data_IF_454830753953
#
_entry.id   IF_454830753953
#
_cell.length_a   1.000
_cell.length_b   1.000
_cell.length_c   1.000
_cell.angle_alpha   90.00
_cell.angle_beta   90.00
_cell.angle_gamma   90.00
#
_symmetry.space_group_name_H-M   'P 1'
#
loop_
_entity.id
_entity.type
_entity.pdbx_description
1 polymer ?
#
# COMPACT_ATOMS: atom_id res chain seq x y z
N UNK A 1 -19.55 0.25 12.29
CA UNK A 1 -18.66 0.97 12.80
C UNK A 1 -17.57 2.08 12.35
N UNK A 2 -17.30 2.68 12.73
CA UNK A 2 -16.28 3.61 12.40
C UNK A 2 -15.10 3.44 12.87
N UNK A 3 -14.07 3.49 11.99
CA UNK A 3 -12.56 3.52 12.24
C UNK A 3 -12.27 4.87 12.97
N UNK A 4 -11.31 4.84 13.84
CA UNK A 4 -11.10 6.46 14.06
C UNK A 4 -9.78 6.39 14.91
N UNK A 5 -9.03 7.60 14.86
CA UNK A 5 -7.69 8.21 15.57
C UNK A 5 -6.80 6.84 14.66
N UNK A 6 -6.70 7.11 13.41
CA UNK A 6 -5.86 6.11 12.63
C UNK A 6 -5.08 7.51 11.52
N UNK A 7 -4.27 6.86 10.41
CA UNK A 7 -3.89 6.77 9.70
C UNK A 7 -3.66 6.22 8.80
N UNK A 8 -4.50 5.97 7.14
CA UNK A 8 -4.53 6.09 5.99
C UNK A 8 -3.65 5.71 4.74
N UNK A 9 -2.56 5.13 5.11
CA UNK A 9 -1.60 5.03 3.76
C UNK A 9 -1.88 4.03 2.95
N UNK A 10 -2.47 4.02 1.64
CA UNK A 10 -2.99 3.82 0.32
C UNK A 10 -2.51 3.24 -0.62
N UNK A 11 -1.52 2.41 -1.12
CA UNK A 11 -0.57 2.36 -1.62
C UNK A 11 -1.26 1.84 -3.22
N UNK A 12 -0.54 2.23 -4.57
CA UNK A 12 -1.19 1.69 -5.75
C UNK A 12 -0.02 1.42 -6.64
N UNK A 13 0.31 0.43 -7.11
CA UNK A 13 1.11 0.14 -8.43
C UNK A 13 0.69 -0.20 -9.67
N UNK A 14 1.30 0.22 -10.58
CA UNK A 14 1.05 0.14 -12.02
C UNK A 14 2.82 -0.88 -12.18
N UNK A 15 2.66 -2.70 -12.94
CA UNK A 15 3.14 -3.21 -13.25
C UNK A 15 4.43 -2.58 -14.70
N UNK A 16 5.83 -2.69 -14.79
CA UNK A 16 6.49 -2.15 -16.06
C UNK A 16 5.70 -3.10 -17.03
N UNK A 17 5.55 -4.51 -16.45
CA UNK A 17 5.02 -5.73 -17.62
C UNK A 17 3.47 -6.12 -16.86
N UNK A 18 2.63 -5.53 -17.34
CA UNK A 18 1.46 -5.38 -16.65
C UNK A 18 0.55 -7.37 -16.64
N UNK A 19 1.63 -7.53 -17.88
CA UNK A 19 0.59 -9.25 -18.16
C UNK A 19 1.52 -10.32 -17.46
N UNK A 20 2.65 -9.90 -16.87
CA UNK A 20 3.48 -10.81 -15.92
C UNK A 20 3.00 -11.00 -15.00
N UNK A 21 2.44 -12.20 -14.96
CA UNK A 21 1.97 -13.55 -13.42
C UNK A 21 3.22 -13.06 -12.24
N UNK A 22 4.26 -13.79 -12.84
CA UNK A 22 5.65 -13.52 -12.29
C UNK A 22 6.08 -12.34 -11.17
N UNK A 23 5.89 -11.15 -12.36
CA UNK A 23 6.27 -9.74 -11.52
C UNK A 23 5.34 -9.28 -10.50
N UNK A 24 3.99 -9.91 -10.73
CA UNK A 24 2.86 -9.49 -9.65
C UNK A 24 3.09 -10.52 -8.81
N UNK A 25 3.71 -11.69 -8.66
CA UNK A 25 3.58 -12.83 -7.68
C UNK A 25 4.83 -12.56 -6.69
N UNK A 26 6.03 -11.68 -7.64
CA UNK A 26 7.10 -11.12 -6.82
C UNK A 26 6.74 -9.53 -5.78
N UNK A 27 5.98 -9.01 -6.41
CA UNK A 27 5.56 -7.62 -6.13
C UNK A 27 4.89 -8.09 -4.27
N UNK A 28 3.56 -9.06 -4.75
CA UNK A 28 3.26 -9.52 -4.12
C UNK A 28 3.74 -9.89 -2.51
N UNK A 29 4.61 -11.28 -2.80
CA UNK A 29 5.66 -11.69 -1.76
C UNK A 29 6.60 -10.71 -1.40
N UNK A 30 6.91 -9.19 -1.85
CA UNK A 30 7.79 -8.15 -1.08
C UNK A 30 6.73 -7.84 -0.26
N UNK A 31 5.22 -7.08 -0.82
CA UNK A 31 4.64 -6.90 0.42
C UNK A 31 4.29 -7.72 1.40
N UNK A 32 4.32 -8.54 1.17
CA UNK A 32 4.21 -9.61 2.17
C UNK A 32 5.33 -9.83 3.46
N UNK A 33 6.45 -9.36 2.82
CA UNK A 33 7.58 -9.31 3.67
C UNK A 33 7.70 -8.45 4.87
N UNK A 34 7.20 -7.12 3.99
CA UNK A 34 7.37 -5.59 4.42
C UNK A 34 5.96 -6.18 5.53
N UNK A 35 5.09 -6.55 5.79
CA UNK A 35 4.10 -6.46 6.32
C UNK A 35 4.67 -6.65 7.91
N UNK A 36 5.56 -7.15 7.95
CA UNK A 36 6.06 -7.56 9.40
C UNK A 36 6.72 -5.97 9.94
N UNK A 37 6.98 -5.35 9.69
CA UNK A 37 6.98 -3.48 10.26
C UNK A 37 6.31 -3.58 11.55
N UNK A 38 7.13 -3.30 12.67
CA UNK A 38 6.25 -3.23 13.36
C UNK A 38 4.82 -2.24 13.94
N UNK A 39 5.48 -1.06 13.54
CA UNK A 39 4.64 -0.07 13.32
C UNK A 39 3.44 -0.18 12.69
N UNK A 40 2.99 -0.90 11.57
CA UNK A 40 1.92 -1.24 11.21
C UNK A 40 0.67 -2.36 12.11
N UNK A 41 -0.22 -0.94 11.97
CA UNK A 41 -1.32 -1.38 12.80
C UNK A 41 -2.49 -2.70 12.12
N UNK A 42 -2.40 -2.24 11.06
CA UNK A 42 -3.41 -3.32 10.38
C UNK A 42 -2.70 -3.05 8.57
N UNK A 43 -3.00 -4.37 7.81
CA UNK A 43 -2.49 -4.17 6.38
C UNK A 43 -3.69 -4.78 5.59
N UNK A 44 -3.84 -4.73 4.28
CA UNK A 44 -4.29 -5.45 2.61
C UNK A 44 -3.76 -5.23 1.71
N UNK A 45 -3.23 -6.08 0.99
CA UNK A 45 -2.92 -6.39 -0.43
C UNK A 45 -4.00 -6.83 -1.12
N UNK A 46 -4.21 -6.31 -1.87
CA UNK A 46 -5.42 -6.10 -3.06
C UNK A 46 -5.26 -6.06 -4.08
N UNK A 47 -5.81 -6.54 -5.16
CA UNK A 47 -6.32 -6.40 -6.71
C UNK A 47 -7.60 -5.57 -7.02
N UNK A 48 -7.41 -4.96 -8.69
CA UNK A 48 -8.44 -4.66 -8.91
C UNK A 48 -9.92 -5.93 -8.11
N UNK A 49 -10.85 -4.82 -8.34
CA UNK A 49 -12.13 -5.98 -8.08
C UNK A 49 -12.78 -6.35 -8.96
N UNK A 50 -12.95 -6.27 -10.08
CA UNK A 50 -13.36 -6.33 -11.61
C UNK A 50 -14.67 -5.56 -11.59
N UNK A 51 -14.83 -4.67 -10.50
CA UNK A 51 -15.63 -3.57 -10.85
C UNK A 51 -15.64 -2.96 -12.34
N UNK A 52 -16.90 -2.16 -12.79
CA UNK A 52 -17.13 -1.13 -13.46
C UNK A 52 -17.68 -0.04 -13.59
N UNK A 53 -17.45 0.88 -13.22
CA UNK A 53 -18.24 2.31 -13.52
C UNK A 53 -17.77 3.44 -13.89
N UNK A 54 -18.10 4.40 -14.52
CA UNK A 54 -17.02 5.68 -14.70
C UNK A 54 -16.43 6.15 -13.85
N UNK A 55 -16.60 6.05 -12.87
CA UNK A 55 -15.71 6.61 -11.41
C UNK A 55 -14.54 5.64 -10.89
N UNK A 56 -14.79 3.98 -11.60
CA UNK A 56 -13.63 3.46 -10.96
C UNK A 56 -12.84 2.87 -12.01
N UNK A 57 -11.24 3.21 -11.41
CA UNK A 57 -10.21 2.54 -11.95
C UNK A 57 -9.21 1.75 -11.59
N UNK A 58 -9.47 0.67 -12.48
CA UNK A 58 -9.23 -0.76 -12.12
C UNK A 58 -7.46 -1.02 -13.07
N UNK A 59 -7.19 0.05 -13.35
CA UNK A 59 -5.70 0.05 -13.82
C UNK A 59 -4.46 0.03 -13.21
N UNK A 60 -4.34 -0.34 -12.19
CA UNK A 60 -3.62 -0.87 -11.02
C UNK A 60 -3.18 -2.03 -11.45
N UNK A 61 -2.33 -2.87 -10.64
CA UNK A 61 -2.23 -4.41 -10.71
C UNK A 61 -2.22 -4.56 -9.07
N UNK A 62 -1.60 -4.03 -8.13
CA UNK A 62 -1.84 -4.60 -6.64
C UNK A 62 -1.80 -3.37 -5.92
N UNK A 63 -2.75 -3.39 -4.75
CA UNK A 63 -2.69 -2.39 -3.54
C UNK A 63 -2.39 -2.20 -2.36
N UNK A 64 -1.80 -1.55 -1.79
CA UNK A 64 -1.21 -2.11 -0.57
C UNK A 64 -1.95 -1.45 0.28
N UNK A 65 -2.91 -1.46 1.41
CA UNK A 65 -3.61 -0.41 1.94
C UNK A 65 -2.94 -0.60 3.65
N UNK A 66 -2.40 -0.01 4.13
CA UNK A 66 -1.69 0.08 5.27
C UNK A 66 -2.93 1.33 6.94
N UNK A 67 -2.73 0.81 7.90
CA UNK A 67 -3.44 1.51 8.86
C UNK A 67 -2.15 1.19 9.79
N UNK A 68 -2.06 2.70 10.15
CA UNK A 68 -1.20 2.92 11.38
C UNK A 68 -2.01 3.80 12.72
N UNK A 69 -2.18 3.29 14.02
CA UNK A 69 -2.45 4.15 14.97
C UNK A 69 -2.33 5.55 15.44
N UNK A 70 -0.77 6.27 14.58
CA UNK A 70 -0.54 7.94 14.48
C UNK A 70 0.40 8.15 13.55
N UNK A 71 0.66 9.30 12.93
CA UNK A 71 1.19 9.53 12.17
C UNK A 71 3.16 9.70 12.25
N UNK A 72 3.17 9.27 14.09
CA UNK A 72 4.67 9.11 13.77
C UNK A 72 4.71 7.18 13.65
N UNK A 73 3.81 6.79 13.63
CA UNK A 73 3.96 5.33 13.43
C UNK A 73 4.33 4.98 11.72
N UNK A 74 3.75 5.89 10.71
CA UNK A 74 3.70 5.99 9.27
C UNK A 74 5.35 6.47 8.91
N UNK A 75 5.70 7.65 9.95
CA UNK A 75 6.95 8.02 9.53
C UNK A 75 8.19 6.83 9.73
N UNK A 76 7.88 6.37 10.88
CA UNK A 76 8.99 5.53 11.30
C UNK A 76 8.90 4.13 10.16
N UNK A 77 7.52 4.06 9.76
CA UNK A 77 7.68 3.05 8.67
C UNK A 77 8.60 3.41 7.41
N UNK A 78 8.24 4.57 7.22
CA UNK A 78 9.02 4.73 6.14
C UNK A 78 10.71 5.14 6.36
N UNK A 79 10.92 5.18 6.54
CA UNK A 79 12.37 4.81 7.44
C UNK A 79 12.91 3.46 8.24
N UNK A 80 12.07 2.45 7.51
CA UNK A 80 12.50 1.39 8.18
C UNK A 80 13.26 0.40 7.18
N UNK A 81 14.21 -0.08 8.29
CA UNK A 81 14.60 -0.79 6.92
C UNK A 81 14.25 -1.76 5.96
N UNK A 82 13.28 -2.29 6.76
CA UNK A 82 12.43 -3.10 6.04
C UNK A 82 11.91 -2.81 4.60
N UNK A 83 11.54 -1.25 4.95
CA UNK A 83 10.70 -0.60 3.94
C UNK A 83 11.66 -0.27 2.36
N UNK A 84 12.97 -0.04 3.40
CA UNK A 84 13.96 0.54 2.16
C UNK A 84 14.47 -1.11 1.31
N UNK A 85 14.37 -1.96 1.95
CA UNK A 85 14.98 -3.00 1.08
C UNK A 85 13.59 -3.51 0.14
N UNK A 86 12.41 -3.58 0.66
CA UNK A 86 11.20 -3.39 -0.40
C UNK A 86 11.61 -2.93 -1.64
N UNK A 87 11.89 -1.13 -1.32
CA UNK A 87 12.39 0.05 -2.25
C UNK A 87 13.00 -0.98 -3.41
N UNK A 88 13.97 -1.19 -2.74
CA UNK A 88 15.18 -1.36 -3.11
C UNK A 88 15.39 -2.81 -4.41
N UNK A 89 14.36 -3.98 -3.81
CA UNK A 89 14.26 -4.74 -4.36
C UNK A 89 13.29 -4.70 -5.35
N UNK A 90 12.11 -4.61 -5.32
CA UNK A 90 10.92 -4.00 -5.94
C UNK A 90 10.34 -3.58 -7.05
N UNK A 91 10.97 -1.59 -6.56
CA UNK A 91 11.04 -0.86 -7.29
C UNK A 91 11.54 -1.22 -9.02
N UNK A 92 12.02 -1.80 -9.66
CA UNK A 92 12.09 -2.46 -10.74
C UNK A 92 11.21 -3.18 -11.72
N UNK A 93 10.20 -3.26 -11.03
CA UNK A 93 8.80 -4.41 -11.01
C UNK A 93 7.82 -3.16 -11.35
N UNK A 94 7.79 -2.02 -10.73
CA UNK A 94 6.62 -0.83 -11.05
C UNK A 94 6.94 0.29 -12.03
N UNK A 95 6.57 0.68 -12.94
CA UNK A 95 6.57 1.90 -13.55
C UNK A 95 5.92 3.24 -13.20
N UNK A 96 4.80 2.81 -11.86
CA UNK A 96 4.18 3.99 -11.18
C UNK A 96 3.61 3.58 -10.03
N UNK A 97 3.39 4.40 -9.33
CA UNK A 97 3.14 4.79 -7.72
C UNK A 97 2.48 5.54 -7.32
N UNK A 98 1.31 5.32 -7.09
CA UNK A 98 0.22 6.29 -6.46
C UNK A 98 -0.33 6.46 -4.93
N UNK A 99 0.09 7.08 -4.21
CA UNK A 99 0.05 6.78 -2.78
C UNK A 99 -1.15 7.78 -2.38
N UNK A 100 -2.02 7.58 -1.38
CA UNK A 100 -3.27 8.30 -1.36
C UNK A 100 -2.91 8.58 0.77
N UNK A 101 -2.74 9.23 1.28
CA UNK A 101 -2.59 9.75 2.64
C UNK A 101 -4.09 10.04 3.29
N UNK A 102 -4.37 9.61 4.07
CA UNK A 102 -5.84 10.76 4.84
C UNK A 102 -5.58 9.65 6.19
N UNK A 103 -6.47 11.02 7.04
CA UNK A 103 -6.65 10.91 8.63
C UNK A 103 -8.15 11.19 8.79
N UNK A 104 -8.35 10.98 9.95
CA UNK A 104 -9.69 11.53 10.47
C UNK A 104 -10.18 13.10 9.62
N UNK A 105 -11.51 13.10 9.04
CA UNK A 105 -11.73 14.30 8.81
C UNK A 105 -12.70 15.05 9.89
N UNK A 106 -12.80 14.48 10.67
CA UNK A 106 -13.34 15.21 12.14
C UNK A 106 -12.54 14.43 13.31
N UNK A 107 -11.70 15.62 14.02
CA UNK A 107 -10.66 14.89 14.73
C UNK A 107 -11.13 14.80 16.37
N UNK A 108 -11.25 14.04 17.16
CA UNK A 108 -12.07 13.83 18.30
C UNK A 108 -12.09 15.08 19.13
N UNK A 109 -13.06 15.87 18.94
CA UNK A 109 -12.57 17.25 19.50
C UNK A 109 -13.26 16.57 20.98
#
# INVERSE_FOLDING_TARGET
>A
MALSNIFVHHVYFWLKNPGSAGDRAALVAGLQKLSAVKSIAQFHIGQPAGTNRDVIDGSYAVSWLLIFNTPADQESYQVDPMHLQFVAECSPLWNKVVVYDSVDMVSGE
#
